data_IF_120738347591
#
_entry.id   IF_120738347591
#
_cell.length_a   1.000
_cell.length_b   1.000
_cell.length_c   1.000
_cell.angle_alpha   90.00
_cell.angle_beta   90.00
_cell.angle_gamma   90.00
#
_symmetry.space_group_name_H-M   'P 1'
#
loop_
_entity.id
_entity.type
_entity.pdbx_description
1 polymer ?
#
# COMPACT_ATOMS: atom_id res chain seq x y z
N UNK A 1 97.67 27.00 -44.32
CA UNK A 1 97.07 26.35 -45.37
C UNK A 1 96.10 25.35 -44.63
N UNK A 2 96.43 24.49 -43.23
CA UNK A 2 95.16 23.72 -42.56
C UNK A 2 94.26 24.46 -41.77
N UNK A 3 94.81 25.84 -41.23
CA UNK A 3 93.59 26.30 -40.63
C UNK A 3 92.69 27.24 -41.44
N UNK A 4 93.06 27.25 -42.60
CA UNK A 4 91.70 27.80 -43.85
C UNK A 4 90.77 26.97 -44.08
N UNK A 5 90.98 25.72 -43.90
CA UNK A 5 90.37 24.74 -44.51
C UNK A 5 89.46 24.17 -43.43
N UNK A 6 90.07 24.32 -42.23
CA UNK A 6 89.54 23.84 -40.84
C UNK A 6 88.25 25.25 -40.56
N UNK A 7 88.46 26.65 -40.66
CA UNK A 7 88.07 27.65 -40.56
C UNK A 7 86.38 27.50 -41.87
N UNK A 8 86.89 26.79 -42.69
CA UNK A 8 85.92 26.62 -44.14
C UNK A 8 85.21 25.69 -43.70
N UNK A 9 85.44 24.12 -43.28
CA UNK A 9 84.80 23.61 -42.70
C UNK A 9 83.62 23.52 -41.79
N UNK A 10 84.44 24.64 -40.61
CA UNK A 10 83.32 25.01 -39.37
C UNK A 10 82.33 26.09 -39.83
N UNK A 11 82.52 26.63 -40.97
CA UNK A 11 81.44 27.57 -41.44
C UNK A 11 80.39 26.64 -42.19
N UNK A 12 80.86 25.91 -42.99
CA UNK A 12 80.30 25.28 -43.81
C UNK A 12 78.95 24.01 -42.68
N UNK A 13 79.48 23.48 -42.13
CA UNK A 13 78.95 22.81 -40.79
C UNK A 13 78.03 23.66 -39.98
N UNK A 14 78.80 24.85 -39.25
CA UNK A 14 77.24 25.52 -39.15
C UNK A 14 76.83 26.54 -39.73
N UNK A 15 76.29 26.53 -41.30
CA UNK A 15 75.41 26.72 -41.91
C UNK A 15 74.24 25.70 -42.19
N UNK A 16 74.75 24.65 -42.06
CA UNK A 16 74.04 23.30 -42.43
C UNK A 16 73.38 23.04 -41.19
N UNK A 17 73.85 23.02 -40.09
CA UNK A 17 73.26 23.13 -39.01
C UNK A 17 72.21 24.22 -38.08
N UNK A 18 72.45 25.51 -39.22
CA UNK A 18 71.30 26.44 -38.86
C UNK A 18 70.15 25.97 -39.61
N UNK A 19 70.55 25.76 -41.15
CA UNK A 19 69.29 25.28 -42.16
C UNK A 19 68.63 24.39 -41.41
N UNK A 20 69.13 23.09 -41.07
CA UNK A 20 68.40 22.19 -40.21
C UNK A 20 67.53 22.27 -39.29
N UNK A 21 68.22 23.02 -38.24
CA UNK A 21 67.40 23.87 -36.69
C UNK A 21 66.57 24.42 -37.89
N UNK A 22 66.47 25.22 -38.92
CA UNK A 22 65.39 26.59 -39.33
C UNK A 22 64.54 25.70 -40.27
N UNK A 23 64.44 24.31 -40.49
CA UNK A 23 63.75 23.49 -40.93
C UNK A 23 63.10 22.83 -40.12
N UNK A 24 63.28 22.63 -38.90
CA UNK A 24 62.66 22.01 -37.37
C UNK A 24 61.95 22.71 -36.78
N UNK A 25 62.17 23.82 -36.90
CA UNK A 25 61.80 25.26 -36.31
C UNK A 25 60.25 25.22 -37.05
N UNK A 26 60.86 25.17 -38.72
CA UNK A 26 59.58 25.52 -39.37
C UNK A 26 58.35 24.39 -39.18
N UNK A 27 58.76 23.25 -39.40
CA UNK A 27 57.73 22.17 -38.84
C UNK A 27 57.39 22.23 -38.06
N UNK A 28 58.13 22.52 -36.44
CA UNK A 28 57.22 22.76 -35.87
C UNK A 28 56.19 23.90 -35.36
N UNK A 29 56.56 25.07 -36.01
CA UNK A 29 55.37 26.31 -36.17
C UNK A 29 54.24 26.15 -36.97
N UNK A 30 54.40 24.86 -38.02
CA UNK A 30 52.97 24.67 -38.62
C UNK A 30 52.85 23.39 -38.12
N UNK A 31 52.93 22.82 -37.10
CA UNK A 31 52.73 21.33 -36.69
C UNK A 31 51.31 22.55 -35.34
N UNK A 32 51.85 23.36 -34.82
CA UNK A 32 51.81 24.24 -33.42
C UNK A 32 50.34 24.29 -33.83
N UNK A 33 49.54 25.24 -35.31
CA UNK A 33 48.25 25.44 -35.45
C UNK A 33 47.19 24.61 -35.81
N UNK A 34 47.77 23.58 -36.27
CA UNK A 34 47.04 22.75 -36.36
C UNK A 34 46.69 21.80 -35.32
N UNK A 35 47.49 20.98 -34.07
CA UNK A 35 47.10 20.85 -32.84
C UNK A 35 46.64 21.77 -31.90
N UNK A 36 46.28 22.92 -32.25
CA UNK A 36 45.58 24.05 -31.49
C UNK A 36 44.45 23.74 -31.86
N UNK A 37 44.28 23.65 -33.22
CA UNK A 37 42.77 23.69 -33.71
C UNK A 37 42.03 22.26 -33.34
N UNK A 38 42.85 21.09 -33.26
CA UNK A 38 42.61 19.79 -33.21
C UNK A 38 41.79 19.43 -31.35
N UNK A 39 42.78 20.47 -30.26
CA UNK A 39 42.59 20.83 -28.98
C UNK A 39 41.12 21.63 -28.94
N UNK A 40 40.40 22.82 -29.81
CA UNK A 40 40.07 23.57 -29.52
C UNK A 40 38.48 22.43 -29.99
N UNK A 41 38.74 21.98 -31.24
CA UNK A 41 37.51 20.90 -31.76
C UNK A 41 37.40 20.04 -30.75
N UNK A 42 38.57 19.48 -29.87
CA UNK A 42 37.87 18.26 -29.00
C UNK A 42 37.32 19.00 -27.40
N UNK A 43 38.00 19.98 -27.22
CA UNK A 43 37.39 21.11 -26.17
C UNK A 43 35.76 21.07 -26.33
N UNK A 44 35.34 21.53 -27.70
CA UNK A 44 34.12 21.93 -27.92
C UNK A 44 32.95 20.55 -27.90
N UNK A 45 33.45 19.06 -28.67
CA UNK A 45 33.42 18.12 -28.39
C UNK A 45 32.87 17.67 -26.70
N UNK A 46 34.05 17.77 -26.39
CA UNK A 46 33.92 17.52 -24.51
C UNK A 46 32.78 18.19 -24.09
N UNK A 47 32.74 19.57 -24.10
CA UNK A 47 31.88 20.65 -23.66
C UNK A 47 30.29 20.09 -23.99
N UNK A 48 29.83 19.73 -25.34
CA UNK A 48 28.86 19.00 -25.84
C UNK A 48 28.41 17.77 -25.13
N UNK A 49 29.01 16.97 -25.18
CA UNK A 49 29.13 15.32 -24.48
C UNK A 49 28.79 15.78 -22.77
N UNK A 50 29.70 16.62 -22.42
CA UNK A 50 28.98 17.00 -20.98
C UNK A 50 27.83 17.22 -21.10
N UNK A 51 27.23 18.33 -21.65
CA UNK A 51 25.74 18.96 -21.82
C UNK A 51 25.04 17.89 -21.90
N UNK A 52 24.93 17.17 -22.64
CA UNK A 52 24.22 15.69 -23.23
C UNK A 52 24.04 15.28 -21.51
N UNK A 53 25.36 14.65 -21.17
CA UNK A 53 25.64 13.58 -20.56
C UNK A 53 24.41 14.43 -18.80
N UNK A 54 24.93 15.59 -18.40
CA UNK A 54 23.87 16.49 -17.57
C UNK A 54 22.52 16.05 -17.88
N UNK A 55 22.56 16.47 -18.74
CA UNK A 55 20.67 15.91 -19.55
C UNK A 55 20.22 14.75 -19.21
N UNK A 56 21.15 13.85 -19.60
CA UNK A 56 20.68 12.73 -19.28
C UNK A 56 20.33 12.07 -18.01
N UNK A 57 21.81 12.02 -17.22
CA UNK A 57 21.57 12.58 -15.91
C UNK A 57 20.37 13.21 -15.21
N UNK A 58 19.83 13.70 -15.49
CA UNK A 58 18.76 14.32 -14.90
C UNK A 58 17.64 13.80 -15.29
N UNK A 59 17.49 13.22 -16.73
CA UNK A 59 15.86 12.55 -17.14
C UNK A 59 16.07 11.18 -16.14
N UNK A 60 17.51 10.37 -16.02
CA UNK A 60 17.64 9.17 -15.49
C UNK A 60 17.15 9.57 -14.01
N UNK A 61 17.50 10.19 -13.07
CA UNK A 61 17.58 10.46 -11.65
C UNK A 61 15.98 10.78 -11.43
N UNK A 62 15.42 11.36 -12.50
CA UNK A 62 13.43 11.60 -12.72
C UNK A 62 13.17 10.90 -12.42
N UNK A 63 13.07 9.49 -13.03
CA UNK A 63 13.00 8.35 -13.70
C UNK A 63 12.81 7.42 -12.33
N UNK A 64 14.41 7.23 -11.97
CA UNK A 64 14.36 6.51 -10.63
C UNK A 64 13.49 7.16 -9.61
N UNK A 65 13.49 8.28 -9.70
CA UNK A 65 12.50 8.77 -8.54
C UNK A 65 11.01 8.34 -8.36
N UNK A 66 10.41 8.40 -10.08
CA UNK A 66 9.23 7.88 -9.81
C UNK A 66 8.75 6.47 -9.70
N UNK A 67 10.13 5.64 -9.53
CA UNK A 67 10.01 4.11 -9.68
C UNK A 67 10.08 4.03 -7.62
N UNK A 68 10.72 4.59 -7.60
CA UNK A 68 10.91 4.82 -5.87
C UNK A 68 9.56 5.17 -5.27
N UNK A 69 8.75 6.74 -6.03
CA UNK A 69 7.71 6.22 -5.51
C UNK A 69 6.32 5.39 -5.97
N UNK A 70 6.58 4.76 -6.95
CA UNK A 70 5.65 3.73 -7.37
C UNK A 70 5.98 3.20 -6.51
N UNK A 71 7.10 2.53 -5.71
CA UNK A 71 7.05 1.34 -4.65
C UNK A 71 6.47 2.00 -3.15
N UNK A 72 6.43 2.89 -2.86
CA UNK A 72 5.91 3.86 -1.45
C UNK A 72 4.41 3.80 -1.88
N UNK A 73 4.01 4.11 -3.15
CA UNK A 73 2.45 4.15 -3.29
C UNK A 73 1.89 2.53 -2.93
N UNK A 74 2.96 1.73 -4.16
CA UNK A 74 2.05 0.25 -3.89
C UNK A 74 2.57 -0.50 -2.32
N UNK A 75 2.82 0.22 -1.52
CA UNK A 75 2.80 -0.52 -0.32
C UNK A 75 1.65 -0.25 0.55
N UNK A 76 0.53 0.67 0.28
CA UNK A 76 -0.61 1.25 0.90
C UNK A 76 -1.80 0.21 0.24
N UNK A 77 -2.54 -0.22 1.04
CA UNK A 77 -4.06 -0.80 0.22
C UNK A 77 -5.16 0.50 0.63
N UNK A 78 -4.58 1.27 2.25
CA UNK A 78 -5.86 2.45 2.33
C UNK A 78 -5.93 3.82 1.48
N UNK A 79 -7.12 4.33 1.01
CA UNK A 79 -7.02 5.10 0.04
C UNK A 79 -6.35 6.30 0.71
N UNK A 80 -7.04 6.74 1.97
CA UNK A 80 -6.29 8.09 2.48
C UNK A 80 -5.24 8.00 2.84
N UNK A 81 -4.00 7.21 2.97
CA UNK A 81 -3.03 6.75 3.18
C UNK A 81 -1.76 6.70 1.64
N UNK A 82 -2.51 6.59 0.59
CA UNK A 82 -2.30 6.68 -0.50
C UNK A 82 -2.48 8.00 -0.97
N UNK A 83 -3.50 8.51 -0.68
CA UNK A 83 -3.24 10.33 -1.09
C UNK A 83 -2.75 10.98 -0.20
N UNK A 84 -2.26 10.57 0.92
CA UNK A 84 -0.94 11.08 1.91
C UNK A 84 0.24 11.10 1.93
N UNK A 85 0.58 10.02 0.94
CA UNK A 85 1.96 10.00 0.56
C UNK A 85 2.04 10.26 -0.99
N UNK A 86 1.16 10.35 -1.76
CA UNK A 86 1.10 10.72 -2.88
C UNK A 86 1.43 12.63 -2.67
N UNK A 87 0.75 13.19 -1.80
CA UNK A 87 0.88 14.83 -1.79
C UNK A 87 2.33 14.73 -1.32
N UNK A 88 2.85 14.13 -0.03
CA UNK A 88 4.30 14.39 0.21
C UNK A 88 5.12 14.08 -0.73
N UNK A 89 4.87 13.37 -1.83
CA UNK A 89 6.23 12.56 -2.80
C UNK A 89 6.16 13.80 -4.00
N UNK A 90 4.88 14.32 -3.83
CA UNK A 90 4.50 15.33 -5.35
C UNK A 90 5.09 16.84 -4.31
N UNK A 91 5.19 17.19 -3.09
CA UNK A 91 5.88 18.24 -2.96
C UNK A 91 7.41 18.09 -2.66
N UNK A 92 7.93 16.82 -2.38
CA UNK A 92 9.59 16.59 -2.47
C UNK A 92 10.36 16.31 -3.97
N UNK A 93 9.15 16.00 -5.21
CA UNK A 93 9.56 15.85 -5.87
C UNK A 93 9.74 16.99 -7.16
N UNK A 94 8.62 17.68 -6.77
CA UNK A 94 8.08 19.36 -7.88
C UNK A 94 8.02 20.14 -6.89
N UNK A 95 8.78 20.16 -5.81
CA UNK A 95 8.70 21.96 -4.83
C UNK A 95 8.16 22.37 -4.34
N UNK A 96 8.47 22.45 -2.93
CA UNK A 96 7.45 22.93 -1.72
C UNK A 96 6.43 24.06 -1.59
N UNK A 97 6.10 24.39 -3.40
CA UNK A 97 5.66 24.85 -3.90
C UNK A 97 3.74 24.57 -4.66
N UNK A 98 4.07 23.16 -4.85
CA UNK A 98 3.43 22.44 -5.48
C UNK A 98 2.25 21.72 -4.25
N UNK A 99 0.93 22.02 -4.57
CA UNK A 99 -0.48 21.74 -3.69
C UNK A 99 -0.84 20.65 -5.09
N UNK A 100 -1.29 18.96 -4.35
CA UNK A 100 -1.81 18.77 -5.28
C UNK A 100 -3.47 17.77 -4.50
N UNK A 101 -4.33 17.60 -4.91
CA UNK A 101 -5.34 16.97 -4.79
C UNK A 101 -6.16 16.22 -5.40
N UNK A 102 -6.40 15.00 -5.20
CA UNK A 102 -7.75 14.21 -6.02
C UNK A 102 -9.75 14.62 -5.96
N UNK A 103 -9.50 14.97 -6.82
CA UNK A 103 -11.01 14.77 -6.90
C UNK A 103 -12.40 13.75 -7.53
N UNK A 104 -12.64 13.38 -6.71
CA UNK A 104 -13.95 12.72 -7.78
C UNK A 104 -15.18 13.47 -9.27
N UNK A 105 -15.31 12.66 -10.01
CA UNK A 105 -15.75 13.71 -11.37
C UNK A 105 -16.83 15.20 -10.85
N UNK A 106 -17.64 14.57 -9.48
CA UNK A 106 -18.81 15.07 -8.96
C UNK A 106 -17.99 16.66 -8.32
N UNK A 107 -16.61 16.70 -7.73
CA UNK A 107 -16.28 17.04 -6.81
C UNK A 107 -15.74 18.59 -7.39
N UNK A 108 -15.24 18.30 -8.73
CA UNK A 108 -14.54 20.03 -9.41
C UNK A 108 -15.13 21.10 -9.14
N UNK A 109 -14.34 21.56 -8.36
CA UNK A 109 -14.50 23.30 -8.04
C UNK A 109 -14.76 23.87 -9.06
N UNK A 110 -16.10 24.61 -9.24
CA UNK A 110 -16.51 25.50 -10.67
C UNK A 110 -15.44 26.41 -10.79
N UNK A 111 -14.86 27.10 -9.97
CA UNK A 111 -13.44 28.69 -10.05
C UNK A 111 -12.13 27.49 -9.99
N UNK A 112 -11.48 27.44 -10.93
CA UNK A 112 -10.00 27.35 -10.66
C UNK A 112 -9.65 28.68 -10.59
N UNK A 113 -8.87 28.26 -10.10
CA UNK A 113 -7.60 29.18 -9.63
C UNK A 113 -6.12 29.39 -10.69
N UNK A 114 -5.97 30.58 -10.76
CA UNK A 114 -4.97 31.05 -12.04
C UNK A 114 -3.43 30.37 -11.35
N UNK A 115 -3.11 29.53 -12.86
CA UNK A 115 -1.86 28.26 -12.81
C UNK A 115 -2.33 27.22 -11.92
N UNK A 116 -3.62 26.47 -11.73
CA UNK A 116 -4.52 25.12 -11.72
C UNK A 116 -4.78 24.43 -12.62
N UNK A 117 -3.88 23.09 -12.62
CA UNK A 117 -4.44 22.01 -13.72
C UNK A 117 -5.53 20.71 -13.27
N UNK A 118 -5.73 20.71 -14.38
CA UNK A 118 -6.53 18.93 -13.61
C UNK A 118 -5.94 18.12 -14.97
N UNK A 119 -5.56 17.62 -14.13
CA UNK A 119 -5.30 15.68 -14.89
C UNK A 119 -6.28 14.94 -14.46
N UNK A 120 -6.93 14.16 -16.15
CA UNK A 120 -7.53 13.17 -16.28
C UNK A 120 -7.11 12.06 -15.77
N UNK A 121 -7.59 11.15 -14.31
CA UNK A 121 -7.01 10.14 -14.36
C UNK A 121 -7.94 8.96 -15.05
N UNK A 122 -7.90 8.13 -15.65
CA UNK A 122 -8.78 7.06 -16.76
C UNK A 122 -7.71 6.13 -16.52
N UNK A 123 -8.61 4.63 -15.98
CA UNK A 123 -8.02 3.45 -16.39
C UNK A 123 -9.13 2.47 -17.28
N UNK A 124 -8.44 1.96 -18.28
CA UNK A 124 -9.41 0.95 -19.28
C UNK A 124 -10.65 2.05 -19.81
N UNK A 125 -10.43 3.24 -20.43
CA UNK A 125 -11.10 3.94 -20.66
C UNK A 125 -12.46 4.57 -19.79
N UNK A 126 -12.46 4.09 -18.10
CA UNK A 126 -13.14 4.32 -17.31
C UNK A 126 -12.23 5.94 -16.44
N UNK A 127 -13.06 6.92 -16.73
CA UNK A 127 -12.61 8.09 -15.53
C UNK A 127 -13.30 7.62 -14.11
N UNK A 128 -12.03 7.83 -13.04
CA UNK A 128 -11.68 7.98 -12.24
C UNK A 128 -12.29 9.10 -10.97
N UNK A 129 -11.47 10.53 -11.91
CA UNK A 129 -11.55 11.18 -11.02
C UNK A 129 -10.99 12.53 -11.76
N UNK A 130 -9.97 13.72 -10.91
CA UNK A 130 -9.07 14.60 -11.72
C UNK A 130 -8.36 14.46 -10.66
N UNK A 131 -6.98 14.78 -10.94
CA UNK A 131 -5.79 15.09 -10.48
C UNK A 131 -5.65 16.66 -10.65
N UNK A 132 -5.98 17.48 -9.13
CA UNK A 132 -5.68 18.99 -9.27
C UNK A 132 -4.42 19.26 -8.48
N UNK A 133 -3.58 20.27 -9.46
CA UNK A 133 -2.09 20.51 -8.97
C UNK A 133 -2.18 22.17 -8.84
N UNK A 134 -1.77 23.01 -8.44
CA UNK A 134 -1.25 23.84 -8.40
C UNK A 134 0.47 24.55 -7.97
N UNK A 135 0.97 25.35 -8.55
CA UNK A 135 2.06 25.47 -8.34
C UNK A 135 3.19 24.84 -8.96
N UNK A 136 2.56 23.98 -10.11
CA UNK A 136 3.29 23.40 -11.12
C UNK A 136 3.90 23.94 -12.16
N UNK A 137 5.51 23.61 -12.57
CA UNK A 137 6.18 24.36 -13.33
C UNK A 137 5.81 23.56 -14.69
N UNK A 138 5.70 24.53 -16.34
CA UNK A 138 5.53 24.65 -17.24
C UNK A 138 6.14 22.60 -17.48
N UNK A 139 7.10 22.78 -17.40
CA UNK A 139 8.36 21.71 -17.57
C UNK A 139 7.91 20.31 -17.40
N UNK A 140 7.35 20.43 -15.83
CA UNK A 140 7.35 19.74 -15.38
C UNK A 140 5.81 18.46 -15.66
N UNK A 141 4.73 19.37 -16.36
CA UNK A 141 3.68 18.98 -16.82
C UNK A 141 3.46 17.15 -16.60
N UNK A 142 4.31 17.02 -18.13
CA UNK A 142 4.52 15.73 -18.03
C UNK A 142 4.97 14.73 -16.94
N UNK A 143 6.09 14.78 -16.31
CA UNK A 143 6.22 14.04 -15.46
C UNK A 143 5.33 13.91 -14.26
N UNK A 144 4.53 14.90 -13.83
CA UNK A 144 3.51 14.99 -13.16
C UNK A 144 2.25 13.91 -13.72
N UNK A 145 2.06 14.05 -14.78
CA UNK A 145 0.79 13.31 -15.72
C UNK A 145 1.14 11.74 -15.50
N UNK A 146 2.55 11.28 -15.60
CA UNK A 146 2.62 10.23 -15.17
C UNK A 146 3.02 9.89 -13.82
N UNK A 147 3.17 10.19 -12.51
CA UNK A 147 3.17 10.66 -11.33
C UNK A 147 1.93 10.04 -11.26
N UNK A 148 0.44 11.18 -11.32
CA UNK A 148 -0.86 10.44 -11.79
C UNK A 148 -1.35 9.56 -12.02
N UNK A 149 -0.38 8.87 -13.45
CA UNK A 149 -0.94 7.45 -13.63
C UNK A 149 -0.42 6.20 -12.30
N UNK A 150 0.41 6.56 -11.77
CA UNK A 150 1.06 5.84 -10.61
C UNK A 150 0.04 5.50 -9.31
N UNK A 151 -0.17 6.64 -9.23
CA UNK A 151 -1.44 6.86 -8.25
C UNK A 151 -2.71 6.35 -8.33
N UNK A 152 -3.34 6.50 -9.54
CA UNK A 152 -4.39 5.99 -10.45
C UNK A 152 -4.12 4.44 -9.80
N UNK A 153 -2.97 3.67 -10.46
CA UNK A 153 -3.49 2.25 -10.36
C UNK A 153 -2.75 1.69 -9.48
N UNK A 154 -2.27 2.71 -7.73
CA UNK A 154 -2.47 2.53 -6.44
C UNK A 154 -3.57 2.30 -6.12
N UNK A 155 -4.79 3.53 -6.35
CA UNK A 155 -6.11 3.61 -5.89
C UNK A 155 -6.86 2.21 -6.38
N UNK A 156 -6.61 1.85 -8.04
CA UNK A 156 -7.30 0.45 -8.19
C UNK A 156 -6.93 -0.45 -7.68
N UNK A 157 -6.04 -0.55 -7.38
CA UNK A 157 -5.57 -1.88 -6.37
C UNK A 157 -6.17 -2.16 -5.19
N UNK A 158 -6.15 -0.70 -4.28
CA UNK A 158 -6.93 -0.66 -3.16
C UNK A 158 -8.17 -0.99 -3.15
N UNK A 159 -8.58 -0.47 -4.24
CA UNK A 159 -10.44 -0.66 -4.50
C UNK A 159 -10.73 -2.62 -4.84
N UNK A 160 -9.76 -3.17 -5.82
CA UNK A 160 -9.75 -4.31 -6.29
C UNK A 160 -9.94 -5.29 -4.52
N UNK A 161 -8.51 -4.85 -4.09
CA UNK A 161 -8.14 -5.96 -3.04
C UNK A 161 -9.47 -5.16 -2.02
N UNK A 162 -10.43 -4.03 -1.63
CA UNK A 162 -11.17 -4.12 -0.61
C UNK A 162 -12.51 -4.88 -1.77
N UNK A 163 -12.51 -4.86 -2.75
CA UNK A 163 -13.48 -5.86 -3.03
C UNK A 163 -13.68 -7.04 -2.95
N UNK A 164 -12.00 -7.48 -3.14
CA UNK A 164 -11.90 -9.00 -2.62
C UNK A 164 -12.33 -9.19 -1.46
N UNK A 165 -11.73 -8.86 -0.51
CA UNK A 165 -12.14 -8.37 0.99
C UNK A 165 -13.71 -8.32 0.68
N UNK A 166 -14.38 -8.06 0.89
CA UNK A 166 -15.69 -8.12 0.83
C UNK A 166 -16.69 -8.98 0.20
N UNK A 167 -15.69 -9.45 -0.86
CA UNK A 167 -16.21 -10.94 -1.69
C UNK A 167 -16.03 -11.95 -0.83
N UNK A 168 -15.34 -12.03 0.59
CA UNK A 168 -14.45 -13.25 1.80
C UNK A 168 -16.02 -13.38 2.22
N UNK A 169 -16.16 -14.92 2.21
CA UNK A 169 -17.34 -15.89 2.62
C UNK A 169 -16.95 -15.63 3.68
N UNK A 170 -15.54 -16.17 4.31
CA UNK A 170 -15.11 -16.53 5.61
C UNK A 170 -13.30 -15.30 5.87
N UNK A 171 -13.70 -15.38 7.41
CA UNK A 171 -12.75 -14.75 7.99
C UNK A 171 -11.14 -15.50 7.70
N UNK A 172 -10.27 -14.88 7.27
CA UNK A 172 -8.69 -15.30 6.58
C UNK A 172 -8.14 -16.11 8.04
N UNK A 173 -8.54 -15.42 9.18
CA UNK A 173 -8.16 -15.86 10.65
C UNK A 173 -8.34 -17.30 10.89
N UNK A 174 -9.97 -17.07 11.17
CA UNK A 174 -10.89 -18.01 12.14
C UNK A 174 -11.43 -19.03 11.60
N UNK A 175 -11.65 -18.68 9.82
CA UNK A 175 -12.97 -19.52 9.35
C UNK A 175 -13.77 -19.35 9.66
N UNK A 176 -13.91 -18.80 10.65
CA UNK A 176 -15.51 -18.18 10.78
C UNK A 176 -16.20 -17.48 9.27
N UNK A 177 -17.11 -17.52 9.49
CA UNK A 177 -18.07 -16.42 8.09
C UNK A 177 -17.55 -14.75 8.59
N UNK A 178 -17.37 -14.36 7.85
CA UNK A 178 -17.14 -12.59 7.80
C UNK A 178 -18.10 -12.11 8.21
N UNK A 179 -18.01 -10.93 9.00
CA UNK A 179 -18.91 -10.09 9.56
C UNK A 179 -20.26 -9.77 8.45
N UNK A 180 -19.60 -9.68 7.33
CA UNK A 180 -20.36 -9.29 6.17
C UNK A 180 -21.60 -10.22 5.72
N UNK A 181 -20.87 -11.80 5.75
CA UNK A 181 -21.92 -12.66 4.71
C UNK A 181 -22.74 -13.32 5.93
N UNK A 182 -22.13 -13.02 7.47
CA UNK A 182 -23.11 -13.85 8.41
C UNK A 182 -24.69 -12.64 8.58
N UNK A 183 -24.09 -11.37 8.38
CA UNK A 183 -25.02 -10.56 8.48
C UNK A 183 -26.69 -11.04 7.09
N UNK A 184 -25.69 -10.70 6.13
CA UNK A 184 -26.85 -11.39 5.17
C UNK A 184 -27.38 -12.67 5.66
N UNK A 185 -26.83 -13.68 6.30
CA UNK A 185 -27.16 -15.03 6.49
C UNK A 185 -28.43 -14.70 7.47
N UNK A 186 -28.18 -14.26 8.33
CA UNK A 186 -28.97 -13.50 9.53
C UNK A 186 -30.24 -12.98 9.29
N UNK A 187 -29.76 -12.24 8.22
CA UNK A 187 -31.61 -11.63 7.83
C UNK A 187 -32.08 -12.52 6.57
N UNK A 188 -31.37 -13.64 6.34
CA UNK A 188 -31.92 -14.56 5.89
C UNK A 188 -33.10 -15.08 6.95
N UNK A 189 -32.23 -15.48 7.58
CA UNK A 189 -32.58 -16.53 9.09
C UNK A 189 -34.11 -15.57 9.65
N UNK A 190 -34.14 -14.68 9.80
CA UNK A 190 -35.14 -13.73 10.36
C UNK A 190 -36.17 -14.07 9.47
N UNK A 191 -36.18 -13.60 7.91
CA UNK A 191 -37.43 -13.85 7.03
C UNK A 191 -37.24 -15.29 7.41
N UNK A 192 -36.88 -16.38 6.85
CA UNK A 192 -37.31 -17.69 6.99
C UNK A 192 -37.88 -18.07 8.29
N UNK A 193 -37.61 -17.86 9.34
CA UNK A 193 -38.49 -17.81 10.69
C UNK A 193 -39.55 -17.00 10.97
N UNK A 194 -39.84 -15.89 10.70
CA UNK A 194 -40.78 -15.37 9.87
C UNK A 194 -41.90 -16.02 9.41
N UNK A 195 -41.44 -16.36 7.87
CA UNK A 195 -42.05 -17.44 6.94
C UNK A 195 -42.79 -19.11 7.08
N UNK A 196 -41.70 -19.59 8.42
CA UNK A 196 -41.92 -20.97 8.82
C UNK A 196 -42.71 -21.15 9.83
N UNK A 197 -42.75 -20.05 10.67
CA UNK A 197 -42.96 -19.99 12.44
C UNK A 197 -42.20 -20.52 13.10
N UNK A 198 -40.62 -20.28 12.82
CA UNK A 198 -39.87 -21.49 14.22
C UNK A 198 -38.99 -20.70 15.04
N UNK A 199 -38.41 -21.00 16.09
CA UNK A 199 -37.49 -20.09 16.81
C UNK A 199 -36.09 -20.41 16.52
N UNK A 200 -35.28 -19.58 16.62
CA UNK A 200 -34.01 -19.39 16.39
C UNK A 200 -33.31 -18.52 17.61
N UNK A 201 -32.01 -18.86 18.00
CA UNK A 201 -31.16 -18.39 18.92
C UNK A 201 -30.20 -17.78 18.03
N UNK A 202 -29.88 -16.16 18.68
CA UNK A 202 -28.49 -15.19 18.67
C UNK A 202 -27.76 -15.26 19.49
N UNK A 203 -25.88 -15.83 20.27
CA UNK A 203 -25.50 -15.43 21.17
C UNK A 203 -24.18 -14.58 20.24
N UNK A 204 -24.02 -13.14 21.38
CA UNK A 204 -22.54 -13.26 21.03
C UNK A 204 -21.88 -13.22 22.04
N UNK A 205 -20.61 -13.68 22.05
CA UNK A 205 -19.42 -14.18 22.09
C UNK A 205 -17.96 -13.67 22.30
N UNK A 206 -17.79 -13.10 23.57
CA UNK A 206 -16.78 -12.27 23.86
C UNK A 206 -15.45 -13.27 24.52
N UNK A 207 -14.15 -13.13 23.73
CA UNK A 207 -12.89 -13.43 24.81
C UNK A 207 -12.85 -12.83 25.84
N UNK A 208 -12.19 -13.03 26.83
CA UNK A 208 -12.27 -13.05 28.30
C UNK A 208 -11.12 -12.13 28.72
N UNK A 209 -10.53 -11.08 28.77
CA UNK A 209 -9.64 -10.47 29.23
C UNK A 209 -8.43 -10.75 27.65
N UNK A 210 -8.87 -10.51 26.38
CA UNK A 210 -8.29 -10.33 25.32
C UNK A 210 -7.00 -9.94 24.89
N UNK A 211 -7.44 -8.61 25.28
CA UNK A 211 -6.57 -7.34 25.59
C UNK A 211 -5.36 -7.30 26.43
N UNK A 212 -5.46 -8.53 27.62
CA UNK A 212 -4.36 -9.05 27.82
C UNK A 212 -3.41 -9.78 27.73
N UNK A 213 -4.09 -10.84 26.99
CA UNK A 213 -3.23 -11.63 26.16
C UNK A 213 -2.18 -11.21 25.05
N UNK A 214 -2.74 -10.07 24.34
CA UNK A 214 -1.94 -9.26 23.14
C UNK A 214 -0.93 -8.84 23.60
N UNK A 215 -1.63 -8.08 24.80
CA UNK A 215 -0.44 -6.78 25.33
C UNK A 215 0.42 -7.67 26.07
N UNK A 216 0.98 -8.74 26.46
CA UNK A 216 1.47 -9.85 27.46
C UNK A 216 2.02 -10.44 26.69
N UNK A 217 1.88 -11.49 25.47
CA UNK A 217 2.06 -12.40 24.66
C UNK A 217 2.26 -12.05 23.45
N UNK A 218 1.99 -10.73 22.71
CA UNK A 218 1.93 -10.43 21.50
C UNK A 218 0.64 -10.77 20.44
N UNK A 219 0.72 -10.24 19.35
CA UNK A 219 -0.46 -10.31 18.57
C UNK A 219 -0.82 -11.61 17.79
N UNK A 220 0.46 -11.87 17.68
CA UNK A 220 0.99 -13.70 17.43
C UNK A 220 -0.15 -14.83 18.06
N UNK A 221 0.03 -14.61 19.36
CA UNK A 221 -0.41 -15.88 20.59
C UNK A 221 -1.74 -15.17 20.49
N UNK A 222 -2.45 -13.84 20.07
CA UNK A 222 -4.25 -13.58 19.86
C UNK A 222 -4.31 -14.19 19.15
N UNK A 223 -3.62 -14.13 18.19
CA UNK A 223 -4.00 -14.97 16.45
C UNK A 223 -4.27 -16.39 16.81
N UNK A 224 -3.60 -16.87 17.84
CA UNK A 224 -3.42 -18.49 18.09
C UNK A 224 -5.14 -18.69 18.51
N UNK A 225 -5.38 -17.77 19.64
CA UNK A 225 -5.98 -17.76 20.84
C UNK A 225 -7.76 -17.42 19.82
N UNK A 226 -7.46 -16.84 18.98
CA UNK A 226 -8.96 -16.66 18.05
C UNK A 226 -9.14 -17.86 16.75
N UNK A 227 -8.18 -18.53 16.37
CA UNK A 227 -8.47 -19.54 15.74
C UNK A 227 -8.47 -20.41 16.56
N UNK A 228 -8.11 -20.99 17.88
CA UNK A 228 -8.41 -22.00 18.83
C UNK A 228 -10.40 -22.01 19.23
N UNK A 229 -10.62 -20.48 19.54
CA UNK A 229 -11.06 -20.84 19.92
C UNK A 229 -12.95 -20.51 19.22
N UNK A 230 -12.43 -20.61 17.83
CA UNK A 230 -13.44 -20.79 16.62
C UNK A 230 -13.63 -21.88 16.73
N UNK A 231 -12.34 -22.49 16.48
CA UNK A 231 -12.57 -24.28 16.35
C UNK A 231 -13.37 -24.49 17.38
N UNK A 232 -13.20 -24.72 18.66
CA UNK A 232 -13.69 -24.97 19.57
C UNK A 232 -15.48 -24.68 19.42
N UNK A 233 -15.43 -23.43 19.26
CA UNK A 233 -16.92 -23.22 19.15
C UNK A 233 -17.49 -23.71 18.15
N UNK A 234 -16.83 -24.22 16.81
CA UNK A 234 -17.38 -25.10 15.82
C UNK A 234 -17.29 -26.53 16.13
N UNK A 235 -16.68 -26.92 16.88
CA UNK A 235 -16.84 -28.36 17.34
C UNK A 235 -17.83 -28.61 17.78
N UNK A 236 -18.53 -27.44 18.76
CA UNK A 236 -19.70 -27.82 19.97
C UNK A 236 -21.04 -26.69 19.42
N UNK A 237 -20.91 -27.06 17.84
CA UNK A 237 -22.01 -26.47 17.33
C UNK A 237 -22.48 -27.52 16.22
N UNK A 238 -24.15 -27.24 15.36
CA UNK A 238 -24.41 -28.03 14.53
C UNK A 238 -23.97 -27.59 12.81
N UNK A 239 -23.85 -28.39 11.94
CA UNK A 239 -23.09 -28.04 10.79
C UNK A 239 -24.22 -26.79 9.94
N UNK A 240 -25.79 -26.74 10.40
CA UNK A 240 -26.88 -25.85 10.17
C UNK A 240 -26.12 -24.21 11.11
N UNK A 241 -25.82 -24.48 12.05
CA UNK A 241 -25.48 -23.51 12.81
C UNK A 241 -24.26 -22.29 11.96
N UNK A 242 -24.73 -20.86 12.00
CA UNK A 242 -23.75 -20.23 11.27
C UNK A 242 -22.72 -19.21 12.58
N UNK A 243 -21.65 -19.69 12.48
CA UNK A 243 -20.51 -18.75 13.27
C UNK A 243 -19.94 -17.98 12.49
N UNK A 244 -19.96 -16.40 12.73
CA UNK A 244 -19.49 -16.06 12.39
C UNK A 244 -18.39 -14.80 12.95
N UNK A 245 -17.33 -14.44 12.58
CA UNK A 245 -16.22 -12.84 14.01
C UNK A 245 -17.05 -11.71 13.01
N UNK A 246 -17.77 -11.23 14.12
CA UNK A 246 -18.46 -9.96 14.37
C UNK A 246 -17.43 -8.97 14.28
N UNK A 247 -15.89 -8.89 15.51
CA UNK A 247 -15.54 -7.97 15.89
C UNK A 247 -13.41 -8.76 15.81
N UNK A 248 -13.29 -7.70 16.40
CA UNK A 248 -11.91 -8.04 16.63
C UNK A 248 -11.63 -9.44 17.67
N UNK A 249 -12.35 -9.70 18.32
CA UNK A 249 -12.47 -10.60 19.69
C UNK A 249 -14.02 -11.56 20.16
N UNK A 250 -15.03 -10.51 19.02
CA UNK A 250 -15.88 -10.84 19.52
C UNK A 250 -16.38 -12.33 18.12
N UNK A 251 -17.05 -13.18 18.52
CA UNK A 251 -17.65 -14.15 17.64
C UNK A 251 -19.27 -14.21 17.98
N UNK A 252 -19.84 -14.22 17.02
CA UNK A 252 -21.70 -14.33 16.63
C UNK A 252 -22.05 -16.10 16.18
N UNK A 253 -23.13 -15.98 16.47
CA UNK A 253 -23.52 -17.58 16.42
C UNK A 253 -24.97 -17.62 15.93
N UNK A 254 -25.38 -18.26 14.91
CA UNK A 254 -26.96 -18.21 15.04
C UNK A 254 -27.14 -19.98 15.16
N UNK A 255 -27.73 -20.04 16.13
CA UNK A 255 -28.44 -21.61 16.40
C UNK A 255 -29.54 -21.47 16.02
N UNK A 256 -29.54 -22.11 14.50
CA UNK A 256 -30.98 -22.42 13.93
C UNK A 256 -32.28 -23.03 14.44
N UNK A 257 -33.04 -23.16 14.49
CA UNK A 257 -34.68 -24.00 14.93
C UNK A 257 -34.40 -23.97 16.74
N UNK A 258 -33.68 -23.11 17.41
CA UNK A 258 -33.35 -23.68 18.60
C UNK A 258 -33.95 -22.14 19.95
N UNK A 259 -34.59 -23.15 20.71
CA UNK A 259 -35.25 -22.13 21.63
C UNK A 259 -34.83 -21.47 22.68
N UNK A 260 -34.87 -20.51 23.64
CA UNK A 260 -33.58 -20.20 24.71
C UNK A 260 -33.20 -20.77 25.20
N UNK A 261 -34.40 -22.15 25.76
CA UNK A 261 -33.24 -23.10 26.69
C UNK A 261 -32.47 -23.84 25.52
N UNK A 262 -32.88 -24.29 24.72
CA UNK A 262 -31.41 -25.27 23.95
C UNK A 262 -30.55 -24.08 23.81
N UNK A 263 -30.77 -22.91 23.92
CA UNK A 263 -29.20 -22.09 23.34
C UNK A 263 -28.68 -21.69 24.57
N UNK A 264 -29.27 -21.55 25.97
CA UNK A 264 -28.60 -20.84 27.01
C UNK A 264 -27.66 -22.46 27.24
N UNK A 265 -28.53 -24.23 26.55
CA UNK A 265 -27.23 -25.09 27.18
C UNK A 265 -26.19 -24.86 26.44
N UNK A 266 -26.55 -24.57 24.92
CA UNK A 266 -25.52 -24.67 24.09
C UNK A 266 -24.76 -23.63 24.33
N UNK A 267 -24.99 -22.55 24.86
CA UNK A 267 -23.44 -21.08 25.25
C UNK A 267 -22.95 -21.96 26.53
N UNK A 268 -23.73 -22.69 27.72
CA UNK A 268 -22.74 -23.23 28.65
C UNK A 268 -21.82 -24.39 28.12
N UNK A 269 -22.26 -25.03 27.16
CA UNK A 269 -21.57 -26.34 26.65
C UNK A 269 -20.14 -25.64 25.97
N UNK A 270 -20.35 -24.76 25.26
CA UNK A 270 -19.74 -23.79 24.23
C UNK A 270 -18.80 -23.00 25.29
N UNK A 271 -18.99 -22.82 26.63
CA UNK A 271 -18.03 -21.85 27.33
C UNK A 271 -17.47 -22.90 28.03
N UNK A 272 -17.81 -24.19 28.68
CA UNK A 272 -16.76 -25.32 29.37
C UNK A 272 -16.06 -25.87 28.60
N UNK A 273 -16.06 -25.92 27.37
CA UNK A 273 -15.61 -26.26 26.30
C UNK A 273 -14.45 -25.28 26.16
N UNK A 274 -14.23 -23.97 26.08
CA UNK A 274 -13.44 -23.15 25.76
C UNK A 274 -12.71 -23.13 27.08
N UNK A 275 -13.20 -22.89 28.14
CA UNK A 275 -12.41 -22.61 29.40
C UNK A 275 -11.28 -24.26 29.79
N UNK A 276 -12.40 -25.38 29.67
CA UNK A 276 -11.42 -26.74 30.02
C UNK A 276 -10.58 -27.00 28.96
N UNK A 277 -9.99 -26.29 27.63
CA UNK A 277 -9.19 -26.36 26.69
C UNK A 277 -7.98 -25.87 27.09
N UNK A 278 -6.75 -26.49 27.18
CA UNK A 278 -5.59 -25.87 26.78
C UNK A 278 -4.85 -25.62 25.45
N UNK A 279 -4.84 -24.52 25.11
CA UNK A 279 -4.18 -23.77 23.87
C UNK A 279 -3.12 -23.36 24.28
N UNK A 280 -2.28 -23.96 23.25
CA UNK A 280 -0.95 -24.64 23.29
C UNK A 280 -0.62 -23.10 22.00
N UNK A 281 -0.22 -21.86 21.88
CA UNK A 281 0.21 -20.89 21.46
C UNK A 281 1.75 -20.55 21.44
N UNK A 282 2.71 -21.47 20.60
CA UNK A 282 4.30 -21.53 20.35
C UNK A 282 5.17 -22.08 21.54
N UNK A 283 5.42 -21.50 22.73
CA UNK A 283 6.15 -21.63 23.95
C UNK A 283 4.73 -21.82 25.16
N UNK A 284 4.03 -21.31 24.93
CA UNK A 284 2.82 -20.78 26.05
C UNK A 284 1.31 -22.20 25.99
N UNK A 285 1.52 -22.59 26.84
CA UNK A 285 0.22 -23.18 27.32
C UNK A 285 -0.94 -22.06 28.31
N UNK A 286 -1.79 -21.72 27.58
CA UNK A 286 -2.77 -20.62 27.97
C UNK A 286 -4.74 -21.54 28.22
N UNK A 287 -4.90 -21.08 29.00
CA UNK A 287 -6.64 -21.16 28.92
C UNK A 287 -6.87 -19.54 29.11
N UNK A 288 -7.72 -20.07 28.50
CA UNK A 288 -8.92 -18.76 28.23
C UNK A 288 -9.79 -18.72 28.95
N UNK A 289 -11.04 -17.99 29.07
CA UNK A 289 -12.98 -17.88 29.48
C UNK A 289 -13.36 -16.87 28.40
N UNK A 290 -14.55 -17.05 27.75
CA UNK A 290 -15.50 -16.55 27.16
C UNK A 290 -16.89 -16.02 28.22
N UNK A 291 -16.90 -15.00 27.74
CA UNK A 291 -18.76 -14.67 28.13
C UNK A 291 -19.70 -14.70 27.22
N UNK A 292 -20.62 -15.09 26.95
CA UNK A 292 -21.85 -15.41 26.01
C UNK A 292 -23.30 -14.59 26.42
N UNK A 293 -23.80 -13.72 25.61
CA UNK A 293 -24.75 -13.31 25.92
C UNK A 293 -26.16 -13.91 24.68
N UNK A 294 -26.79 -14.23 25.22
CA UNK A 294 -28.52 -14.78 24.61
C UNK A 294 -29.44 -14.22 24.53
N UNK A 295 -29.66 -14.08 22.82
CA UNK A 295 -30.90 -13.52 22.97
C UNK A 295 -31.67 -14.36 21.69
N UNK A 296 -32.96 -14.34 21.54
CA UNK A 296 -33.78 -15.89 20.86
C UNK A 296 -35.24 -14.85 20.30
N UNK A 297 -35.10 -14.99 18.97
CA UNK A 297 -35.83 -14.96 18.15
C UNK A 297 -37.55 -15.57 17.62
N UNK A 298 -38.89 -15.16 18.49
CA UNK A 298 -39.22 -13.58 18.40
C UNK A 298 -39.07 -13.19 19.76
N UNK A 299 -38.71 -13.84 20.76
CA UNK A 299 -39.33 -13.75 22.47
C UNK A 299 -38.48 -12.87 22.94
N UNK A 300 -37.24 -12.26 22.72
CA UNK A 300 -36.73 -11.59 23.19
C UNK A 300 -36.30 -9.98 22.63
N UNK A 301 -36.69 -10.15 20.67
CA UNK A 301 -36.89 -9.09 19.57
C UNK A 301 -37.05 -9.82 18.37
N UNK A 302 -37.71 -9.57 17.46
CA UNK A 302 -38.04 -9.63 16.05
C UNK A 302 -37.14 -8.81 15.24
N UNK A 303 -36.70 -8.26 15.47
CA UNK A 303 -35.63 -7.71 14.40
C UNK A 303 -34.26 -7.95 14.66
N UNK A 304 -33.35 -8.00 13.67
CA UNK A 304 -31.70 -8.23 13.80
C UNK A 304 -30.80 -7.34 14.92
N UNK A 305 -31.36 -6.00 14.53
CA UNK A 305 -30.86 -5.02 15.55
C UNK A 305 -30.74 -5.07 16.98
N UNK A 306 -32.44 -5.67 16.89
CA UNK A 306 -32.74 -5.16 18.48
C UNK A 306 -32.58 -6.95 19.07
N UNK A 307 -31.75 -7.94 18.06
CA UNK A 307 -31.57 -9.42 19.13
C UNK A 307 -30.14 -8.93 18.95
N UNK A 308 -28.98 -7.94 18.40
CA UNK A 308 -28.14 -8.07 18.37
C UNK A 308 -27.74 -7.12 20.17
N UNK A 309 -28.78 -6.09 19.90
CA UNK A 309 -28.23 -5.06 21.27
C UNK A 309 -29.21 -5.70 22.74
N UNK A 310 -30.10 -6.97 22.99
CA UNK A 310 -30.29 -7.72 23.44
C UNK A 310 -29.27 -8.67 23.90
N UNK A 311 -28.32 -9.12 23.27
CA UNK A 311 -27.73 -10.26 23.70
C UNK A 311 -26.39 -9.42 23.65
N UNK A 312 -25.69 -8.25 23.43
CA UNK A 312 -24.95 -7.41 24.07
C UNK A 312 -25.27 -7.26 25.52
N UNK A 313 -26.26 -6.49 26.13
CA UNK A 313 -26.72 -6.40 26.75
C UNK A 313 -26.53 -7.65 27.66
N UNK A 314 -27.26 -8.67 27.73
CA UNK A 314 -26.75 -10.15 28.74
C UNK A 314 -25.00 -10.66 28.37
N UNK A 315 -24.37 -10.19 27.52
CA UNK A 315 -23.23 -10.13 27.30
C UNK A 315 -22.52 -9.40 28.47
N UNK A 316 -22.96 -8.11 28.68
CA UNK A 316 -22.06 -7.05 29.68
C UNK A 316 -22.60 -7.61 30.94
N UNK A 317 -24.01 -8.38 30.86
CA UNK A 317 -23.80 -8.46 32.64
C UNK A 317 -23.18 -10.20 33.09
N UNK A 318 -22.66 -10.52 32.18
CA UNK A 318 -22.29 -12.34 32.23
C UNK A 318 -20.75 -12.15 32.87
#
# INVERSE_FOLDING_TARGET
MIWFVLLLSLTVYAEVLRRLLGLLLKRRQDEVPLLRRELEKLNEEDAALRSVLEEEKGKLSRTAAIYELTGEVCKSLEEDKLAAVFREQAVKYFGGEVHCGFFRQEQIPEKRREGEYFFPLSIDEKMFGYLGVYGLRMEDKEQFQIFGQQFILGLKRAELFKRVQTLAVTDSLTSAFSRRYWAERFREEILRSKRFNYRFSFLMIDIDHFKFYNDHYGHLVGDVILKETAAIIRENIRQIDLLGRYGGEEFSLILTETDKAGALFAAERIRHAVESRQIKAYDEDLRITISIGVATFPQDACEMESLVDSADKFLYMA
#
